data_IF_070449007630
#
_entry.id   IF_070449007630
#
_cell.length_a   1.000
_cell.length_b   1.000
_cell.length_c   1.000
_cell.angle_alpha   90.00
_cell.angle_beta   90.00
_cell.angle_gamma   90.00
#
_symmetry.space_group_name_H-M   'P 1'
#
loop_
_entity.id
_entity.type
_entity.pdbx_description
1 polymer ?
#
# COMPACT_ATOMS: atom_id res chain seq x y z
N UNK A 1 -24.63 -3.51 -5.03
CA UNK A 1 -24.34 -2.07 -4.36
C UNK A 1 -23.73 -1.05 -4.93
N UNK A 2 -24.55 -0.09 -5.29
CA UNK A 2 -23.99 1.08 -5.66
C UNK A 2 -23.05 1.55 -5.24
N UNK A 3 -21.71 1.57 -6.00
CA UNK A 3 -20.70 2.16 -5.11
C UNK A 3 -20.75 4.10 -5.40
N UNK A 4 -20.61 4.53 -4.21
CA UNK A 4 -20.83 5.99 -3.98
C UNK A 4 -19.54 6.33 -4.46
N UNK A 5 -19.12 7.18 -5.17
CA UNK A 5 -18.00 7.71 -6.14
C UNK A 5 -17.60 9.23 -4.92
N UNK A 6 -19.41 9.62 -4.71
CA UNK A 6 -18.82 10.81 -3.45
C UNK A 6 -18.98 11.05 -1.94
N UNK A 7 -17.73 10.58 -1.53
CA UNK A 7 -17.54 10.02 -0.33
C UNK A 7 -17.67 11.36 0.84
N UNK A 8 -18.18 10.89 1.86
CA UNK A 8 -18.35 12.39 3.10
C UNK A 8 -17.05 12.10 3.75
N UNK A 9 -16.30 10.72 3.95
CA UNK A 9 -14.87 10.54 4.63
C UNK A 9 -13.87 9.69 3.65
N UNK A 10 -12.52 9.95 4.10
CA UNK A 10 -11.96 8.97 2.95
C UNK A 10 -11.51 7.56 3.42
N UNK A 11 -12.32 6.66 3.02
CA UNK A 11 -12.16 5.34 3.41
C UNK A 11 -10.64 4.42 3.34
N UNK A 12 -10.35 3.53 4.10
CA UNK A 12 -9.35 2.72 3.83
C UNK A 12 -9.75 1.77 2.59
N UNK A 13 -8.99 1.60 1.50
CA UNK A 13 -9.13 0.61 0.52
C UNK A 13 -9.05 -1.04 0.75
N UNK A 14 -9.60 -1.51 -0.10
CA UNK A 14 -9.80 -3.39 0.81
C UNK A 14 -8.67 -3.94 0.69
N UNK A 15 -8.11 -3.61 -0.27
CA UNK A 15 -6.33 -3.69 -0.63
C UNK A 15 -5.66 -3.64 0.53
N UNK A 16 -5.26 -2.27 1.29
CA UNK A 16 -4.88 -2.19 2.18
C UNK A 16 -4.89 -2.91 3.41
N UNK A 17 -6.29 -2.76 3.94
CA UNK A 17 -7.05 -3.74 4.94
C UNK A 17 -6.71 -4.96 4.67
N UNK A 18 -6.35 -5.84 3.62
CA UNK A 18 -5.80 -6.94 3.62
C UNK A 18 -4.40 -7.27 4.00
N UNK A 19 -3.64 -6.51 3.51
CA UNK A 19 -2.38 -5.73 3.85
C UNK A 19 -1.91 -5.97 5.36
N UNK A 20 -2.97 -4.62 5.88
CA UNK A 20 -2.98 -4.81 7.34
C UNK A 20 -2.99 -5.55 8.56
N UNK A 21 -4.05 -6.29 8.04
CA UNK A 21 -4.29 -7.90 8.80
C UNK A 21 -2.95 -8.94 8.12
N UNK A 22 -2.72 -8.99 6.93
CA UNK A 22 -1.81 -10.20 6.78
C UNK A 22 -0.96 -9.83 7.70
N UNK A 23 -0.45 -8.19 7.63
CA UNK A 23 1.18 -7.57 8.52
C UNK A 23 1.10 -8.12 9.81
N UNK A 24 -0.55 -8.22 10.22
CA UNK A 24 -0.97 -8.52 12.00
C UNK A 24 -0.91 -10.06 12.29
N UNK A 25 -1.04 -10.46 11.16
CA UNK A 25 -1.23 -12.21 10.92
C UNK A 25 0.34 -12.77 11.03
N UNK A 26 1.15 -12.25 10.38
CA UNK A 26 2.68 -12.45 10.34
C UNK A 26 3.40 -12.09 12.26
N UNK A 27 3.12 -10.69 12.03
CA UNK A 27 3.71 -10.70 13.45
C UNK A 27 3.29 -11.42 14.53
N UNK A 28 2.24 -11.67 14.94
CA UNK A 28 1.56 -12.04 15.96
C UNK A 28 1.73 -14.19 16.21
N UNK A 29 2.18 -14.60 15.04
CA UNK A 29 2.36 -16.30 14.48
C UNK A 29 4.26 -16.10 15.19
N UNK A 30 5.17 -14.67 15.05
CA UNK A 30 6.38 -14.76 15.20
C UNK A 30 6.23 -14.32 16.67
N UNK A 31 5.44 -13.48 17.22
CA UNK A 31 5.86 -12.95 18.36
C UNK A 31 4.84 -13.54 19.41
N UNK A 32 3.88 -13.87 19.36
CA UNK A 32 2.50 -14.76 20.22
C UNK A 32 2.47 -13.49 20.94
N UNK A 33 2.61 -14.25 22.11
CA UNK A 33 2.14 -13.13 23.61
C UNK A 33 2.73 -12.07 23.69
N UNK A 34 4.13 -11.86 23.11
CA UNK A 34 4.94 -10.84 23.55
C UNK A 34 4.34 -9.64 21.97
N UNK A 35 3.03 -10.07 21.68
CA UNK A 35 3.03 -9.12 20.28
C UNK A 35 2.21 -7.96 20.77
N UNK A 36 2.74 -7.09 19.93
CA UNK A 36 1.30 -5.83 20.20
C UNK A 36 1.31 -5.32 18.61
N UNK A 37 -0.02 -4.41 18.79
CA UNK A 37 0.08 -3.08 17.73
C UNK A 37 1.12 -2.75 17.07
N UNK A 38 1.99 -2.55 17.89
CA UNK A 38 3.28 -1.52 17.49
C UNK A 38 4.39 -2.25 16.61
N UNK A 39 4.46 -3.89 16.94
CA UNK A 39 4.98 -5.05 16.29
C UNK A 39 4.84 -5.09 14.82
N UNK A 40 6.23 -4.78 14.11
CA UNK A 40 5.86 -4.23 12.04
C UNK A 40 6.65 -5.40 11.50
N UNK A 41 6.16 -5.88 10.22
CA UNK A 41 6.81 -6.95 9.64
C UNK A 41 8.47 -6.47 9.75
N UNK A 42 9.27 -5.54 9.42
CA UNK A 42 10.52 -4.96 9.94
C UNK A 42 11.07 -5.65 11.25
N UNK A 43 10.61 -5.76 12.05
CA UNK A 43 10.35 -6.51 13.71
C UNK A 43 10.67 -7.84 13.28
N UNK A 44 9.89 -8.49 12.54
CA UNK A 44 10.09 -9.38 12.23
C UNK A 44 11.11 -10.14 11.55
N UNK A 45 11.13 -9.16 9.96
CA UNK A 45 13.11 -9.40 9.63
C UNK A 45 13.69 -9.24 10.66
N UNK A 46 13.97 -8.38 11.64
CA UNK A 46 14.69 -8.21 12.11
C UNK A 46 15.39 -9.46 13.27
N UNK A 47 13.94 -10.20 13.12
CA UNK A 47 14.30 -10.90 14.34
C UNK A 47 14.70 -12.34 14.22
N UNK A 48 14.53 -12.93 12.80
CA UNK A 48 14.68 -13.27 11.83
C UNK A 48 16.32 -13.23 11.34
N UNK A 49 17.03 -12.58 10.91
CA UNK A 49 18.16 -12.02 10.92
C UNK A 49 19.24 -12.75 12.33
N UNK A 50 18.54 -11.69 13.27
CA UNK A 50 19.22 -11.86 14.51
C UNK A 50 19.47 -13.86 15.00
N UNK A 51 18.23 -14.21 14.84
CA UNK A 51 18.30 -15.71 14.67
C UNK A 51 18.80 -16.90 14.04
N UNK A 52 19.31 -16.03 12.44
CA UNK A 52 19.31 -17.26 11.27
C UNK A 52 20.85 -16.88 11.55
N UNK A 53 21.68 -15.63 12.62
CA UNK A 53 23.37 -15.54 12.37
C UNK A 53 23.40 -16.23 14.09
N UNK A 54 22.35 -16.26 14.61
CA UNK A 54 22.75 -17.63 16.03
C UNK A 54 23.22 -18.81 15.46
N UNK A 55 21.90 -19.50 15.08
CA UNK A 55 21.72 -20.33 14.85
C UNK A 55 22.31 -20.91 13.33
N UNK A 56 23.12 -20.01 13.08
CA UNK A 56 23.82 -20.67 11.53
C UNK A 56 23.10 -20.13 10.47
N UNK A 57 21.57 -20.57 10.39
CA UNK A 57 21.16 -20.30 9.11
C UNK A 57 20.88 -19.83 7.83
N UNK A 58 21.67 -18.57 8.04
CA UNK A 58 21.57 -17.61 7.28
C UNK A 58 22.96 -17.78 6.01
N UNK A 59 23.11 -19.34 5.73
CA UNK A 59 23.62 -19.87 4.41
C UNK A 59 22.51 -21.17 3.87
N UNK A 60 21.19 -20.77 4.52
CA UNK A 60 20.20 -21.95 4.15
C UNK A 60 19.00 -21.37 3.33
N UNK A 61 19.34 -21.19 2.09
CA UNK A 61 18.42 -20.85 0.83
C UNK A 61 16.85 -20.76 0.94
N UNK A 62 16.00 -21.56 1.87
CA UNK A 62 14.98 -21.55 2.42
C UNK A 62 14.60 -20.60 3.24
N UNK A 63 15.50 -20.33 4.14
CA UNK A 63 15.76 -19.25 4.78
C UNK A 63 16.22 -18.21 4.77
N UNK A 64 16.66 -17.85 3.88
CA UNK A 64 17.03 -16.45 3.10
C UNK A 64 15.77 -15.98 2.30
N UNK A 65 14.92 -17.03 1.66
CA UNK A 65 13.93 -16.86 0.55
C UNK A 65 12.73 -16.22 1.98
N UNK A 66 12.52 -16.75 2.91
CA UNK A 66 11.74 -15.93 3.77
C UNK A 66 12.24 -14.30 4.14
N UNK A 67 12.84 -14.32 4.51
CA UNK A 67 13.68 -12.78 4.88
C UNK A 67 13.60 -12.16 3.50
N UNK A 68 13.46 -12.55 2.33
CA UNK A 68 13.35 -11.79 1.25
C UNK A 68 12.02 -11.39 0.21
N UNK A 69 11.15 -12.37 0.85
CA UNK A 69 9.75 -12.52 0.87
C UNK A 69 9.21 -11.71 1.93
N UNK A 70 9.20 -11.37 3.24
CA UNK A 70 9.35 -10.70 3.94
C UNK A 70 9.21 -8.57 3.80
N UNK A 71 10.83 -9.01 3.16
CA UNK A 71 11.07 -7.79 2.95
C UNK A 71 10.03 -7.09 1.59
N UNK A 72 10.26 -7.77 0.50
CA UNK A 72 9.06 -7.44 -0.27
C UNK A 72 7.87 -6.82 0.07
N UNK A 73 7.56 -8.01 1.24
CA UNK A 73 5.81 -7.89 1.64
C UNK A 73 5.87 -6.20 2.18
N UNK A 74 7.28 -6.11 3.38
CA UNK A 74 7.42 -4.58 4.54
C UNK A 74 7.37 -3.38 3.23
N UNK A 75 7.69 -3.90 1.94
CA UNK A 75 8.34 -2.40 1.34
C UNK A 75 6.93 -2.18 0.61
N UNK A 76 6.48 -3.15 -0.67
CA UNK A 76 5.20 -3.11 -0.79
C UNK A 76 4.40 -2.42 0.11
N UNK A 77 3.56 -2.59 1.51
CA UNK A 77 3.07 -2.46 1.96
C UNK A 77 3.21 -1.23 2.69
N UNK A 78 4.22 -0.90 2.91
CA UNK A 78 4.55 0.54 3.22
C UNK A 78 4.34 1.27 2.04
N UNK A 79 4.43 1.01 0.69
CA UNK A 79 4.36 1.59 -0.25
C UNK A 79 2.88 2.18 -0.34
N UNK A 80 1.44 1.34 0.03
CA UNK A 80 0.08 1.17 -0.19
C UNK A 80 0.15 2.40 0.93
N UNK A 81 0.77 2.45 2.13
CA UNK A 81 0.27 3.01 3.27
C UNK A 81 1.13 4.95 2.95
N UNK A 82 1.85 4.67 2.17
CA UNK A 82 2.26 6.10 1.42
C UNK A 82 1.45 6.44 1.20
N UNK A 83 1.23 5.89 -0.32
CA UNK A 83 -0.25 6.26 -1.30
C UNK A 83 -1.56 6.69 -0.39
N UNK A 84 -2.12 6.04 0.23
CA UNK A 84 -2.93 6.05 0.90
C UNK A 84 -3.31 7.24 1.53
N UNK A 85 -2.12 7.67 2.61
CA UNK A 85 -1.81 8.50 3.36
C UNK A 85 -1.81 9.92 2.58
N UNK A 86 -0.81 10.29 1.60
CA UNK A 86 -1.13 10.86 0.19
C UNK A 86 -2.25 11.39 0.01
N UNK A 87 -3.07 10.62 -0.67
CA UNK A 87 -4.46 10.65 -1.33
C UNK A 87 -5.71 11.08 -0.11
N UNK A 88 -5.57 11.08 1.10
CA UNK A 88 -6.42 10.72 2.32
C UNK A 88 -6.12 12.45 2.75
N UNK A 89 -4.80 12.94 2.89
CA UNK A 89 -3.81 14.48 2.55
C UNK A 89 -4.56 15.71 1.81
N UNK A 90 -4.45 14.94 0.34
CA UNK A 90 -5.53 15.78 -0.55
C UNK A 90 -6.32 15.93 -0.68
N UNK A 91 -7.28 14.64 -0.44
CA UNK A 91 -8.75 14.86 -0.21
C UNK A 91 -9.16 15.58 0.73
N UNK A 92 -8.70 16.00 1.90
CA UNK A 92 -9.51 16.50 3.36
C UNK A 92 -8.59 17.99 2.83
N UNK A 93 -7.48 18.53 2.12
CA UNK A 93 -7.25 19.84 1.75
C UNK A 93 -8.30 20.34 0.47
N UNK A 94 -8.80 19.70 -0.42
CA UNK A 94 -9.41 19.88 -1.24
C UNK A 94 -11.16 20.26 -0.86
N UNK A 95 -11.47 19.06 0.07
CA UNK A 95 -12.98 19.28 0.79
C UNK A 95 -13.10 20.27 2.00
N UNK A 96 -11.85 20.60 2.31
CA UNK A 96 -11.97 22.08 2.59
C UNK A 96 -12.23 23.48 2.04
N UNK A 97 -12.21 23.73 0.69
CA UNK A 97 -12.56 24.52 0.14
C UNK A 97 -13.70 24.95 -0.17
N UNK A 98 -14.51 24.36 0.30
CA UNK A 98 -16.34 24.36 0.42
C UNK A 98 -16.97 23.86 -0.53
N UNK A 99 -18.24 24.49 -1.07
CA UNK A 99 -19.61 23.92 -2.04
C UNK A 99 -18.76 24.95 -3.06
N UNK A 100 -19.41 24.09 -4.23
CA UNK A 100 -19.59 25.05 -5.65
C UNK A 100 -18.80 23.54 -6.54
N UNK A 101 -18.39 22.59 -6.36
CA UNK A 101 -18.46 21.02 -6.36
C UNK A 101 -18.64 19.51 -6.29
N UNK A 102 -18.88 18.93 -7.03
CA UNK A 102 -19.05 17.26 -6.61
C UNK A 102 -17.62 16.78 -6.64
N UNK A 103 -16.90 16.08 -5.47
CA UNK A 103 -15.81 15.02 -5.18
C UNK A 103 -15.85 13.83 -5.53
N UNK A 104 -15.69 13.41 -6.74
CA UNK A 104 -15.48 11.83 -6.63
C UNK A 104 -14.09 11.71 -6.00
N UNK A 105 -14.04 9.96 -5.99
CA UNK A 105 -12.71 9.25 -5.53
C UNK A 105 -12.72 8.15 -5.60
N UNK A 106 -11.65 7.73 -6.28
CA UNK A 106 -11.13 6.34 -6.62
C UNK A 106 -11.74 5.84 -7.75
N UNK A 107 -12.41 6.84 -8.55
CA UNK A 107 -13.16 6.36 -9.89
C UNK A 107 -12.24 5.35 -10.96
N UNK A 108 -12.95 4.22 -11.14
CA UNK A 108 -11.80 3.83 -12.34
C UNK A 108 -13.15 3.45 -13.54
N UNK A 109 -12.67 4.29 -14.33
CA UNK A 109 -13.76 4.15 -15.77
C UNK A 109 -12.56 3.17 -16.78
N UNK A 110 -13.87 3.16 -17.60
CA UNK A 110 -13.39 2.57 -18.98
C UNK A 110 -14.19 2.92 -19.63
N UNK A 111 -13.09 3.60 -21.25
CA UNK A 111 -14.39 3.95 -22.56
C UNK A 111 -13.39 3.10 -23.80
N UNK A 112 -13.93 2.07 -24.31
CA UNK A 112 -13.51 1.85 -25.27
C UNK A 112 -12.07 0.58 -25.40
N UNK A 113 -12.01 0.26 -24.14
CA UNK A 113 -10.72 -0.41 -23.55
C UNK A 113 -9.91 0.37 -22.91
N UNK A 114 -9.86 1.04 -23.58
CA UNK A 114 -9.28 2.02 -22.10
C UNK A 114 -9.28 2.21 -20.90
N UNK A 115 -8.57 1.48 -19.49
CA UNK A 115 -9.06 2.00 -18.26
C UNK A 115 -8.16 2.58 -18.06
N UNK A 116 -8.68 3.94 -16.87
CA UNK A 116 -8.11 4.21 -16.24
C UNK A 116 -8.71 4.51 -14.24
N UNK A 117 -7.64 5.03 -13.50
CA UNK A 117 -7.89 5.04 -12.30
C UNK A 117 -8.29 6.46 -12.45
N UNK A 118 -8.77 6.89 -11.25
CA UNK A 118 -8.69 8.50 -10.73
C UNK A 118 -8.71 8.67 -9.52
N UNK A 119 -7.64 8.86 -8.60
CA UNK A 119 -7.28 9.79 -7.14
C UNK A 119 -8.82 10.61 -6.73
N UNK A 120 -8.38 11.58 -7.98
CA UNK A 120 -10.05 12.35 -7.68
C UNK A 120 -10.55 13.14 -8.72
N UNK A 121 -11.57 13.05 -9.02
CA UNK A 121 -12.13 13.80 -10.32
C UNK A 121 -13.17 15.09 -9.18
N UNK A 122 -13.20 16.08 -9.79
CA UNK A 122 -13.95 17.59 -9.14
C UNK A 122 -14.66 18.01 -10.58
N UNK A 123 -15.93 17.64 -9.94
CA UNK A 123 -16.96 18.21 -11.25
C UNK A 123 -18.16 19.48 -10.44
N UNK A 124 -17.52 20.28 -11.66
CA UNK A 124 -18.72 21.97 -10.79
C UNK A 124 -19.06 22.44 -12.37
N UNK A 125 -19.25 23.90 -12.45
CA UNK A 125 -20.18 24.58 -13.14
C UNK A 125 -18.79 24.98 -14.05
N UNK A 126 -17.51 24.95 -13.41
CA UNK A 126 -16.88 25.84 -14.47
C UNK A 126 -16.18 24.60 -14.99
N UNK A 127 -16.53 23.34 -14.90
CA UNK A 127 -15.98 21.87 -15.49
C UNK A 127 -15.12 21.05 -14.84
N UNK A 128 -14.22 20.26 -15.19
CA UNK A 128 -14.02 19.24 -14.47
C UNK A 128 -12.34 19.23 -13.90
N UNK A 129 -11.83 18.46 -12.92
CA UNK A 129 -10.70 18.68 -12.51
C UNK A 129 -10.20 17.16 -12.23
N UNK A 130 -9.05 16.47 -12.91
CA UNK A 130 -8.18 15.59 -12.48
C UNK A 130 -7.33 15.53 -11.19
N UNK A 131 -7.31 15.01 -10.46
CA UNK A 131 -6.19 15.20 -9.30
C UNK A 131 -6.13 13.82 -9.30
N UNK A 132 -4.54 13.93 -9.60
CA UNK A 132 -3.22 13.26 -9.29
C UNK A 132 -2.39 13.31 -8.39
N UNK A 133 -2.39 12.11 -7.39
CA UNK A 133 -1.72 12.33 -6.54
C UNK A 133 -0.56 11.50 -6.18
N UNK A 134 0.47 12.20 -5.60
CA UNK A 134 1.93 11.56 -5.97
C UNK A 134 2.42 11.58 -4.52
N UNK A 135 2.84 10.84 -3.86
CA UNK A 135 3.41 10.76 -2.80
C UNK A 135 4.72 9.85 -2.54
N UNK A 136 5.90 10.72 -3.41
CA UNK A 136 7.33 10.00 -3.35
C UNK A 136 8.19 10.76 -2.12
N UNK A 137 9.05 9.29 -1.78
CA UNK A 137 10.06 9.67 -0.99
C UNK A 137 11.26 10.48 -1.62
N UNK A 138 11.17 10.50 -2.41
CA UNK A 138 12.53 11.57 -3.73
C UNK A 138 12.13 12.52 -4.15
N UNK A 139 12.81 12.99 -4.34
CA UNK A 139 12.68 14.83 -5.11
C UNK A 139 13.06 14.14 -6.68
N UNK A 140 12.01 15.08 -7.59
CA UNK A 140 11.90 14.73 -9.01
C UNK A 140 11.73 15.36 -9.92
N UNK A 141 11.58 15.93 -11.34
CA UNK A 141 11.41 17.00 -12.33
C UNK A 141 10.82 15.84 -13.41
N UNK A 142 9.95 16.86 -13.94
CA UNK A 142 8.88 16.27 -15.22
C UNK A 142 9.66 17.49 -16.16
N UNK A 143 10.25 16.76 -17.24
CA UNK A 143 11.00 17.42 -17.99
C UNK A 143 9.79 18.04 -19.21
N UNK A 144 9.92 18.28 -19.76
CA UNK A 144 8.92 18.79 -21.56
C UNK A 144 8.44 18.11 -22.15
N UNK A 145 9.17 17.05 -21.86
CA UNK A 145 8.48 15.49 -22.66
C UNK A 145 7.51 14.99 -21.48
N UNK A 146 7.01 15.34 -21.18
CA UNK A 146 5.96 14.81 -20.01
C UNK A 146 6.45 13.74 -18.58
N UNK A 147 7.94 13.39 -18.96
CA UNK A 147 8.67 12.45 -17.99
C UNK A 147 8.94 12.90 -16.95
N UNK A 148 8.89 12.15 -15.71
CA UNK A 148 9.23 13.08 -14.36
C UNK A 148 10.37 11.11 -14.20
N UNK A 149 11.12 12.02 -13.69
CA UNK A 149 12.43 11.36 -13.41
C UNK A 149 12.88 11.54 -12.00
N UNK A 150 13.42 10.52 -11.18
CA UNK A 150 14.14 10.97 -9.76
C UNK A 150 14.86 11.37 -10.00
N UNK A 151 15.36 12.07 -8.93
CA UNK A 151 16.59 12.93 -8.39
C UNK A 151 17.76 11.92 -7.50
N UNK A 152 16.88 10.65 -7.20
CA UNK A 152 17.57 9.84 -6.05
C UNK A 152 18.89 9.10 -6.94
N UNK A 153 19.33 8.93 -8.00
CA UNK A 153 20.26 8.65 -8.53
C UNK A 153 19.53 6.80 -8.69
N UNK A 154 18.65 7.03 -9.26
CA UNK A 154 18.15 5.26 -8.82
C UNK A 154 17.61 4.90 -10.64
N UNK A 155 18.04 6.00 -11.34
CA UNK A 155 17.33 6.09 -13.27
C UNK A 155 15.86 5.61 -13.12
N UNK A 156 14.83 6.03 -12.20
CA UNK A 156 13.89 5.25 -12.55
C UNK A 156 12.45 6.67 -12.88
N UNK A 157 11.89 6.33 -14.03
CA UNK A 157 11.00 7.24 -14.25
C UNK A 157 9.71 6.80 -14.45
N UNK A 158 8.77 7.90 -14.64
CA UNK A 158 7.52 7.74 -14.97
C UNK A 158 6.55 8.84 -16.15
N UNK A 159 5.96 8.25 -17.13
CA UNK A 159 5.25 9.01 -18.33
C UNK A 159 4.26 9.47 -17.53
N UNK A 160 4.19 10.87 -17.37
CA UNK A 160 3.34 11.45 -16.28
C UNK A 160 2.46 12.21 -17.32
N UNK A 161 3.63 12.61 -18.44
CA UNK A 161 2.24 13.01 -19.45
C UNK A 161 1.28 12.72 -20.06
N UNK A 162 1.59 11.55 -20.87
CA UNK A 162 1.01 10.37 -21.43
C UNK A 162 0.04 9.97 -20.75
N UNK A 163 0.45 9.55 -19.61
CA UNK A 163 -0.87 9.03 -18.73
C UNK A 163 -1.97 10.19 -18.06
N UNK A 164 -1.52 11.44 -18.13
CA UNK A 164 -2.51 12.20 -17.76
C UNK A 164 -3.60 12.97 -19.15
N UNK A 165 -2.83 12.43 -20.30
CA UNK A 165 -3.69 12.62 -21.62
C UNK A 165 -4.70 11.46 -21.59
N UNK A 166 -4.06 10.54 -21.24
CA UNK A 166 -4.80 8.95 -21.72
C UNK A 166 -6.29 8.99 -20.33
N UNK A 167 -6.15 10.00 -18.97
CA UNK A 167 -7.00 10.27 -18.50
C UNK A 167 -7.99 11.23 -18.27
N UNK A 168 -7.10 12.32 -19.59
CA UNK A 168 -8.22 13.42 -20.10
C UNK A 168 -9.30 12.45 -21.27
N UNK A 169 -8.92 11.95 -21.86
CA UNK A 169 -9.53 11.21 -23.04
C UNK A 169 -10.50 10.39 -22.55
N UNK A 170 -10.27 9.36 -21.94
CA UNK A 170 -11.21 8.59 -21.10
C UNK A 170 -12.37 9.51 -20.48
N UNK A 171 -12.21 10.24 -19.57
CA UNK A 171 -13.04 11.24 -19.00
C UNK A 171 -13.89 12.56 -19.95
N UNK A 172 -13.22 13.17 -20.92
CA UNK A 172 -13.66 14.10 -21.92
C UNK A 172 -14.95 12.89 -22.59
N UNK A 173 -14.76 11.64 -23.17
CA UNK A 173 -15.81 11.23 -24.05
C UNK A 173 -16.69 10.60 -22.86
N UNK A 174 -16.17 10.23 -21.74
CA UNK A 174 -17.29 9.58 -20.94
C UNK A 174 -18.70 11.06 -20.54
N UNK A 175 -17.64 11.76 -20.11
CA UNK A 175 -18.53 13.26 -20.15
C UNK A 175 -19.40 13.27 -21.15
N UNK A 176 -18.62 13.79 -22.42
CA UNK A 176 -19.58 14.40 -23.75
C UNK A 176 -20.54 13.48 -24.04
N UNK A 177 -20.53 11.93 -23.83
CA UNK A 177 -21.72 11.15 -23.76
C UNK A 177 -22.68 11.83 -23.10
N UNK A 178 -22.31 12.02 -21.90
CA UNK A 178 -23.31 11.76 -20.94
C UNK A 178 -24.50 13.46 -21.02
N UNK A 179 -23.71 14.49 -21.33
CA UNK A 179 -24.16 15.73 -21.76
C UNK A 179 -24.81 15.68 -23.42
N UNK A 180 -24.56 15.08 -24.00
CA UNK A 180 -24.87 14.96 -25.32
C UNK A 180 -24.15 15.75 -26.49
N UNK A 181 -22.81 16.55 -26.05
CA UNK A 181 -22.63 17.42 -26.71
C UNK A 181 -20.59 17.62 -26.74
N UNK A 182 -19.41 17.83 -27.18
CA UNK A 182 -18.47 17.80 -26.67
C UNK A 182 -18.36 18.87 -26.02
N UNK A 183 -17.52 19.01 -25.02
CA UNK A 183 -16.30 19.59 -23.75
C UNK A 183 -15.57 20.47 -24.86
N UNK A 184 -16.05 21.96 -24.04
CA UNK A 184 -15.39 23.00 -24.65
C UNK A 184 -13.42 23.09 -24.49
N UNK A 185 -12.50 23.08 -25.30
CA UNK A 185 -11.09 23.10 -25.01
C UNK A 185 -10.98 24.22 -23.57
N UNK A 186 -10.29 23.34 -22.87
CA UNK A 186 -9.65 23.59 -21.37
C UNK A 186 -10.49 23.50 -19.85
N UNK A 187 -11.98 22.85 -20.63
CA UNK A 187 -12.94 22.28 -19.30
C UNK A 187 -12.47 21.53 -18.64
N UNK A 188 -11.35 20.88 -19.17
CA UNK A 188 -10.87 19.55 -17.89
C UNK A 188 -9.31 19.39 -17.81
N UNK A 189 -9.28 19.91 -16.90
CA UNK A 189 -7.61 20.88 -16.20
C UNK A 189 -6.84 19.51 -15.08
N UNK A 190 -6.57 19.19 -15.44
CA UNK A 190 -5.37 18.07 -14.59
C UNK A 190 -4.43 18.16 -14.12
N UNK A 191 -4.28 18.02 -12.63
CA UNK A 191 -3.66 18.17 -11.44
C UNK A 191 -2.65 17.51 -11.17
N UNK A 192 -1.28 17.39 -11.56
CA UNK A 192 -0.59 16.11 -10.11
C UNK A 192 0.26 17.04 -9.38
N UNK A 193 -1.11 16.48 -7.85
CA UNK A 193 -0.49 16.72 -6.59
C UNK A 193 1.17 16.16 -6.02
N UNK A 194 1.98 16.56 -5.52
CA UNK A 194 2.84 16.37 -4.42
C UNK A 194 2.60 16.54 -2.92
N UNK A 195 1.93 14.74 -2.48
CA UNK A 195 1.21 15.09 -1.07
C UNK A 195 3.03 14.92 -0.33
N UNK A 196 4.21 14.66 -0.51
CA UNK A 196 4.95 14.95 0.22
C UNK A 196 5.99 16.04 0.16
N UNK A 197 5.80 17.14 1.62
CA UNK A 197 6.33 18.32 1.64
C UNK A 197 7.73 18.16 1.94
N UNK A 198 8.81 16.73 2.03
CA UNK A 198 9.80 16.52 2.39
C UNK A 198 10.52 16.23 1.15
N UNK A 199 9.86 16.14 -0.23
CA UNK A 199 10.14 15.76 -1.37
C UNK A 199 9.21 16.73 -2.47
N UNK A 200 10.33 17.40 -3.29
CA UNK A 200 9.79 18.36 -4.41
C UNK A 200 9.56 17.64 -5.24
N UNK A 201 8.50 18.46 -6.64
CA UNK A 201 8.57 17.67 -7.77
C UNK A 201 8.53 19.16 -8.77
N UNK A 202 9.86 19.11 -9.49
CA UNK A 202 9.60 20.35 -10.46
C UNK A 202 9.03 20.14 -11.51
N UNK A 203 8.61 21.28 -12.40
CA UNK A 203 7.95 20.75 -13.41
C UNK A 203 8.45 21.83 -14.65
N UNK A 204 8.81 21.13 -15.74
CA UNK A 204 9.19 22.01 -17.10
C UNK A 204 8.47 21.89 -18.08
N UNK A 205 7.17 21.01 -17.46
CA UNK A 205 6.55 20.62 -18.38
C UNK A 205 4.97 21.37 -18.94
N UNK A 206 4.69 21.75 -20.30
CA UNK A 206 3.12 22.16 -20.29
C UNK A 206 1.68 21.73 -20.16
N UNK A 207 2.03 20.03 -20.50
CA UNK A 207 1.11 18.89 -20.35
C UNK A 207 0.33 18.71 -18.76
N UNK A 208 1.23 19.32 -17.99
CA UNK A 208 0.49 19.19 -16.76
C UNK A 208 0.80 19.64 -15.50
N UNK A 209 0.03 20.37 -15.08
CA UNK A 209 0.30 21.03 -13.61
C UNK A 209 0.63 20.61 -12.46
N UNK A 210 1.70 21.17 -11.96
CA UNK A 210 2.12 20.52 -10.02
C UNK A 210 1.89 21.48 -9.07
N UNK A 211 1.07 20.87 -8.11
CA UNK A 211 0.35 21.10 -7.03
C UNK A 211 0.95 20.55 -6.04
N UNK A 212 1.09 21.36 -4.65
CA UNK A 212 1.57 20.53 -3.36
C UNK A 212 0.14 20.11 -2.47
N UNK A 213 0.36 19.86 -1.54
CA UNK A 213 -0.39 19.79 -0.55
C UNK A 213 -1.17 21.29 -0.04
N UNK A 214 0.01 21.99 0.04
CA UNK A 214 -0.21 22.94 0.57
C UNK A 214 -0.73 24.33 -0.04
N UNK A 215 -0.79 24.41 -1.64
CA UNK A 215 -1.33 25.16 -2.26
C UNK A 215 -2.59 24.59 -3.71
N UNK A 216 -2.50 23.30 -3.00
CA UNK A 216 -3.91 22.88 -3.88
C UNK A 216 -5.30 23.52 -3.84
N UNK A 217 -5.63 23.80 -2.43
CA UNK A 217 -6.80 24.45 -1.59
C UNK A 217 -7.30 25.95 -2.55
N UNK A 218 -6.31 26.61 -3.00
CA UNK A 218 -6.60 27.32 -3.22
C UNK A 218 -6.21 27.48 -5.05
N UNK A 219 -5.75 26.85 -5.25
CA UNK A 219 -5.55 26.36 -6.93
C UNK A 219 -7.04 25.93 -7.48
N UNK A 220 -7.59 25.12 -6.80
CA UNK A 220 -8.73 24.78 -6.80
C UNK A 220 -9.72 26.32 -6.88
N UNK A 221 -9.60 26.63 -5.85
CA UNK A 221 -10.77 27.79 -6.04
C UNK A 221 -10.45 28.95 -6.37
N UNK A 222 -9.55 29.17 -7.41
CA UNK A 222 -8.92 30.10 -8.34
C UNK A 222 -9.89 29.24 -10.20
N UNK A 223 -9.45 27.83 -9.86
CA UNK A 223 -10.64 26.69 -11.25
C UNK A 223 -12.09 27.45 -10.78
N UNK A 224 -12.69 27.59 -9.46
CA UNK A 224 -14.06 27.80 -9.15
C UNK A 224 -14.85 29.10 -9.73
N UNK A 225 -13.77 29.84 -9.35
CA UNK A 225 -13.72 31.69 -10.06
C UNK A 225 -14.04 31.65 -11.41
N UNK A 226 -13.43 30.83 -11.99
CA UNK A 226 -13.61 30.70 -13.73
C UNK A 226 -15.13 30.72 -14.25
N UNK A 227 -14.92 31.07 -15.49
CA UNK A 227 -16.38 31.25 -16.25
C UNK A 227 -17.08 29.88 -16.36
N UNK A 228 -18.38 30.23 -16.29
CA UNK A 228 -19.08 28.79 -16.22
C UNK A 228 -19.36 28.78 -17.74
N UNK A 229 -18.94 26.88 -17.64
CA UNK A 229 -19.45 26.01 -18.76
C UNK A 229 -20.15 24.92 -19.34
N UNK A 230 -20.26 24.97 -17.83
CA UNK A 230 -21.50 23.69 -17.46
C UNK A 230 -22.90 24.09 -16.60
N UNK A 231 -23.88 23.47 -17.24
CA UNK A 231 -25.05 23.69 -16.53
C UNK A 231 -25.10 23.31 -15.11
N UNK A 232 -26.02 23.94 -14.63
CA UNK A 232 -26.35 22.84 -12.88
C UNK A 232 -27.12 21.26 -13.60
N UNK A 233 -27.81 20.86 -14.69
CA UNK A 233 -28.27 20.05 -15.20
C UNK A 233 -26.98 19.20 -15.46
N UNK A 234 -26.03 19.47 -16.54
CA UNK A 234 -24.98 18.88 -17.02
C UNK A 234 -24.08 18.19 -16.06
N UNK A 235 -23.76 19.38 -14.49
CA UNK A 235 -23.27 18.49 -13.17
C UNK A 235 -23.83 17.46 -12.88
N UNK A 236 -24.92 17.28 -12.75
CA UNK A 236 -25.63 16.27 -12.30
C UNK A 236 -25.71 15.07 -13.36
N UNK A 237 -25.75 15.44 -14.55
CA UNK A 237 -25.82 14.34 -15.52
C UNK A 237 -23.94 13.45 -15.68
N UNK A 238 -23.20 14.20 -15.66
CA UNK A 238 -21.70 14.29 -15.16
C UNK A 238 -21.45 13.31 -14.34
N UNK A 239 -22.43 14.05 -13.28
CA UNK A 239 -22.76 12.80 -11.57
C UNK A 239 -22.64 11.35 -12.11
N UNK A 240 -24.36 10.96 -12.36
CA UNK A 240 -24.76 10.10 -12.31
C UNK A 240 -23.93 9.29 -13.48
N UNK A 241 -23.09 9.59 -14.47
CA UNK A 241 -22.59 8.97 -15.42
C UNK A 241 -21.38 8.34 -14.98
N UNK A 242 -20.61 9.13 -14.68
CA UNK A 242 -19.05 8.82 -13.35
C UNK A 242 -19.43 7.68 -12.31
N UNK A 243 -20.77 7.60 -11.85
CA UNK A 243 -20.91 6.86 -11.09
C UNK A 243 -21.57 5.54 -11.93
N UNK A 244 -22.33 5.71 -12.94
CA UNK A 244 -22.79 4.66 -13.65
C UNK A 244 -21.55 3.89 -14.27
N UNK A 245 -20.47 4.15 -15.01
CA UNK A 245 -19.12 3.96 -15.54
C UNK A 245 -18.24 3.53 -14.57
N UNK A 246 -18.16 3.86 -13.58
CA UNK A 246 -17.24 3.33 -12.37
C UNK A 246 -17.34 1.98 -12.16
N UNK A 247 -16.32 1.10 -12.62
CA UNK A 247 -16.23 -0.42 -12.49
C UNK A 247 -14.91 -1.07 -11.83
N UNK A 248 -14.81 -0.54 -10.69
CA UNK A 248 -13.83 -0.83 -9.76
C UNK A 248 -13.03 -2.65 -10.19
N UNK A 249 -11.99 -2.71 -10.73
CA UNK A 249 -11.00 -4.00 -10.91
C UNK A 249 -10.54 -4.38 -9.45
N UNK A 250 -11.39 -5.43 -9.57
CA UNK A 250 -10.42 -6.33 -8.15
C UNK A 250 -8.59 -6.68 -8.36
N UNK A 251 -7.89 -5.84 -7.84
CA UNK A 251 -6.59 -5.57 -7.65
C UNK A 251 -6.11 -6.54 -7.17
N UNK A 252 -5.65 -8.32 -7.64
CA UNK A 252 -4.51 -9.45 -7.27
C UNK A 252 -3.61 -8.22 -6.49
N UNK A 253 -3.73 -8.74 -5.18
CA UNK A 253 -2.34 -7.97 -4.58
C UNK A 253 -0.83 -8.74 -5.31
N UNK A 254 -0.11 -7.77 -5.65
CA UNK A 254 0.83 -7.99 -6.25
C UNK A 254 1.87 -8.99 -5.47
N UNK A 255 1.59 -9.34 -4.30
CA UNK A 255 2.21 -9.85 -3.51
C UNK A 255 1.49 -11.59 -2.84
N UNK A 256 1.64 -12.20 -3.17
CA UNK A 256 1.52 -13.44 -3.12
C UNK A 256 1.45 -13.52 -1.19
N UNK A 257 0.41 -13.90 -0.86
CA UNK A 257 0.56 -13.89 0.57
C UNK A 257 0.64 -15.18 0.87
N UNK A 258 0.40 -16.19 0.16
CA UNK A 258 0.38 -17.88 0.47
C UNK A 258 2.05 -18.19 0.45
N UNK A 259 2.37 -17.40 -0.72
CA UNK A 259 3.92 -17.72 -0.56
C UNK A 259 4.82 -17.24 0.62
N UNK A 260 4.53 -15.94 1.41
CA UNK A 260 5.11 -15.33 1.88
C UNK A 260 5.10 -16.17 3.78
N UNK A 261 3.71 -16.53 3.77
CA UNK A 261 3.32 -17.60 4.79
C UNK A 261 4.28 -18.58 4.77
N UNK A 262 4.17 -19.35 4.13
CA UNK A 262 5.02 -20.79 3.63
C UNK A 262 6.30 -20.69 4.50
N UNK A 263 6.88 -19.72 3.74
CA UNK A 263 8.70 -19.24 3.27
C UNK A 263 8.60 -19.20 4.60
N UNK A 264 7.95 -18.10 5.63
CA UNK A 264 7.56 -18.06 7.09
C UNK A 264 7.86 -19.39 7.95
N UNK A 265 6.64 -19.88 7.67
CA UNK A 265 6.39 -21.11 8.57
C UNK A 265 7.80 -22.34 8.58
N UNK A 266 8.35 -22.33 7.25
CA UNK A 266 9.93 -22.88 6.77
C UNK A 266 10.69 -22.24 7.67
N UNK A 267 10.85 -20.95 7.74
CA UNK A 267 11.76 -20.08 8.63
C UNK A 267 11.56 -20.78 9.94
N UNK A 268 10.71 -20.83 10.74
CA UNK A 268 10.13 -20.86 11.96
C UNK A 268 10.36 -22.41 12.14
N UNK A 269 10.34 -23.05 11.24
CA UNK A 269 10.85 -24.82 11.00
C UNK A 269 12.03 -24.75 11.77
N UNK A 270 12.84 -24.59 10.93
CA UNK A 270 14.52 -24.55 10.55
C UNK A 270 14.65 -24.17 12.26
N UNK A 271 14.28 -22.82 12.58
CA UNK A 271 14.63 -22.37 14.03
C UNK A 271 14.54 -23.37 14.73
N UNK A 272 13.47 -24.17 15.19
CA UNK A 272 12.46 -25.23 16.04
C UNK A 272 13.49 -26.21 15.80
N UNK A 273 13.85 -26.90 14.53
CA UNK A 273 14.71 -27.64 14.44
C UNK A 273 16.27 -27.34 15.51
N UNK A 274 16.93 -26.47 14.93
CA UNK A 274 18.35 -26.03 15.19
C UNK A 274 18.72 -25.75 16.52
N UNK A 275 17.61 -25.25 17.67
CA UNK A 275 17.14 -25.25 19.09
C UNK A 275 17.20 -26.12 19.17
N UNK A 276 16.38 -27.46 18.81
CA UNK A 276 16.58 -29.25 19.27
C UNK A 276 17.20 -29.39 19.40
N UNK A 277 17.84 -29.63 18.20
CA UNK A 277 19.63 -30.58 17.95
C UNK A 277 20.68 -29.74 19.37
N UNK A 278 20.64 -28.15 19.17
CA UNK A 278 21.99 -27.63 20.69
C UNK A 278 21.39 -28.30 21.92
N UNK A 279 19.91 -28.45 22.14
CA UNK A 279 19.23 -29.11 23.09
C UNK A 279 19.94 -30.00 23.48
N UNK A 280 19.99 -30.96 22.62
CA UNK A 280 19.76 -32.78 22.92
C UNK A 280 21.44 -32.87 22.76
N UNK A 281 22.26 -32.01 22.20
CA UNK A 281 23.89 -31.96 21.87
C UNK A 281 24.20 -31.55 23.23
N UNK A 282 23.97 -30.96 24.20
CA UNK A 282 24.60 -29.94 25.25
C UNK A 282 24.10 -31.39 26.34
N UNK A 283 22.86 -32.13 26.38
CA UNK A 283 22.64 -33.55 26.55
C UNK A 283 23.52 -34.03 27.08
N UNK A 284 23.68 -34.54 25.34
CA UNK A 284 24.59 -35.58 25.42
C UNK A 284 26.22 -35.22 25.97
N UNK A 285 26.56 -34.06 26.12
CA UNK A 285 27.60 -33.75 26.40
C UNK A 285 27.88 -33.22 28.22
N UNK A 286 26.69 -33.35 28.83
CA UNK A 286 26.51 -33.53 29.61
C UNK A 286 26.64 -34.85 30.43
N UNK A 287 26.08 -35.63 30.05
CA UNK A 287 26.32 -37.27 30.71
C UNK A 287 27.38 -37.68 30.01
N UNK A 288 28.10 -37.44 29.10
CA UNK A 288 29.62 -37.99 28.87
C UNK A 288 31.04 -37.35 29.43
N UNK A 289 30.54 -36.38 30.54
CA UNK A 289 31.57 -35.60 31.21
C UNK A 289 31.74 -36.41 32.88
N UNK A 290 33.03 -37.01 32.78
CA UNK A 290 33.67 -37.99 33.81
C UNK A 290 32.80 -36.97 35.09
N UNK A 291 32.02 -37.75 35.90
CA UNK A 291 32.27 -36.77 37.41
C UNK A 291 33.84 -36.24 37.80
N UNK A 292 33.87 -35.25 38.27
CA UNK A 292 34.93 -34.76 38.82
C UNK A 292 34.54 -33.90 40.32
N UNK A 293 34.73 -34.23 41.36
CA UNK A 293 34.49 -33.50 42.29
C UNK A 293 34.83 -32.50 42.84
N UNK A 294 33.84 -31.85 43.15
CA UNK A 294 33.82 -30.54 43.96
C UNK A 294 34.17 -28.95 42.87
N UNK A 295 33.27 -27.67 42.92
CA UNK A 295 33.38 -26.85 44.06
C UNK A 295 31.60 -26.25 43.78
N UNK A 296 31.17 -25.41 44.63
CA UNK A 296 30.34 -25.02 44.63
C UNK A 296 30.02 -23.26 44.22
N UNK A 297 29.88 -22.94 43.13
CA UNK A 297 29.44 -21.74 42.64
C UNK A 297 28.01 -21.83 41.97
N UNK A 298 27.12 -20.41 42.66
CA UNK A 298 26.00 -20.33 42.82
C UNK A 298 25.23 -20.17 41.51
N UNK A 299 24.36 -20.90 40.73
CA UNK A 299 23.98 -20.60 39.32
C UNK A 299 22.47 -19.25 39.39
N UNK A 300 22.58 -18.49 38.65
CA UNK A 300 21.93 -17.85 37.97
C UNK A 300 20.75 -18.57 37.43
N UNK A 301 19.84 -18.79 37.59
CA UNK A 301 18.60 -19.76 36.90
C UNK A 301 18.52 -18.85 35.53
N UNK A 302 18.55 -19.63 34.69
CA UNK A 302 18.49 -19.84 33.37
C UNK A 302 16.70 -20.17 33.18
N UNK A 303 16.06 -19.71 32.28
CA UNK A 303 14.38 -19.77 32.07
C UNK A 303 14.28 -21.46 31.48
N UNK A 304 13.09 -21.90 31.64
CA UNK A 304 13.08 -22.90 31.52
C UNK A 304 12.73 -23.62 29.79
N UNK A 305 12.69 -24.58 29.46
CA UNK A 305 12.55 -25.07 28.42
C UNK A 305 11.03 -25.49 28.12
N UNK A 306 9.99 -25.73 28.99
CA UNK A 306 8.76 -25.03 28.44
C UNK A 306 8.02 -24.38 27.64
N UNK A 307 8.56 -23.34 27.37
CA UNK A 307 8.01 -22.28 26.57
C UNK A 307 8.43 -22.65 24.83
N UNK A 308 9.36 -23.37 24.59
CA UNK A 308 9.82 -24.03 22.78
C UNK A 308 8.72 -24.81 22.70
N UNK A 309 8.23 -26.02 23.33
CA UNK A 309 7.11 -26.64 22.81
C UNK A 309 5.98 -26.59 22.51
N UNK A 310 5.70 -25.50 23.30
CA UNK A 310 4.04 -24.97 23.22
C UNK A 310 4.35 -24.07 21.72
N UNK A 311 5.16 -23.59 21.22
CA UNK A 311 5.28 -22.95 19.52
C UNK A 311 4.71 -23.70 18.57
N UNK A 312 5.93 -25.18 18.55
CA UNK A 312 5.81 -25.87 17.71
C UNK A 312 4.37 -26.40 17.62
N UNK A 313 3.60 -26.67 18.65
CA UNK A 313 2.13 -27.27 18.93
C UNK A 313 1.10 -26.32 18.23
N UNK A 314 1.35 -25.26 18.28
CA UNK A 314 0.73 -24.09 17.98
C UNK A 314 0.58 -23.66 16.32
N UNK A 315 2.21 -23.75 15.79
CA UNK A 315 2.23 -23.54 14.79
C UNK A 315 1.48 -24.79 13.48
N UNK A 316 1.21 -25.97 13.90
CA UNK A 316 0.51 -26.92 12.91
C UNK A 316 -1.14 -26.64 12.94
N UNK A 317 -1.31 -25.75 14.41
CA UNK A 317 -2.56 -25.38 14.26
C UNK A 317 -3.33 -24.72 13.27
N UNK A 318 -2.49 -23.50 13.66
CA UNK A 318 -2.53 -22.54 12.84
C UNK A 318 -2.57 -22.27 11.29
N UNK A 319 -1.87 -23.36 10.60
CA UNK A 319 -1.94 -23.63 9.36
C UNK A 319 -2.99 -24.20 8.59
N UNK A 320 -3.75 -25.12 9.21
CA UNK A 320 -5.14 -26.21 9.04
C UNK A 320 -6.31 -24.97 8.74
N UNK A 321 -6.01 -23.64 9.95
CA UNK A 321 -7.11 -22.58 10.21
C UNK A 321 -7.15 -22.04 9.18
N UNK A 322 -6.21 -21.74 8.31
CA UNK A 322 -5.82 -20.71 6.97
C UNK A 322 -6.64 -21.02 6.15
N UNK A 323 -6.24 -22.39 5.64
CA UNK A 323 -6.50 -23.06 4.17
C UNK A 323 -8.40 -23.52 3.89
N UNK A 324 -8.64 -23.47 5.17
CA UNK A 324 -10.49 -23.67 5.21
C UNK A 324 -11.05 -22.37 5.12
N UNK A 325 -10.18 -21.19 5.73
CA UNK A 325 -11.02 -20.34 5.15
C UNK A 325 -11.17 -19.14 3.99
N UNK A 326 -10.12 -19.75 3.22
CA UNK A 326 -9.89 -19.55 1.41
C UNK A 326 -11.34 -20.53 0.95
N UNK A 327 -11.78 -21.27 1.01
CA UNK A 327 -12.62 -21.81 0.15
C UNK A 327 -14.18 -21.20 0.77
N UNK A 328 -14.27 -20.14 1.48
CA UNK A 328 -15.96 -19.42 1.53
C UNK A 328 -15.96 -18.65 0.28
N UNK A 329 -16.57 -18.91 -0.55
CA UNK A 329 -17.65 -18.05 -1.50
C UNK A 329 -17.96 -16.78 -0.78
N UNK A 330 -17.14 -15.92 -1.40
CA UNK A 330 -17.65 -14.37 -1.32
C UNK A 330 -18.59 -14.11 -2.69
N UNK A 331 -20.19 -14.18 -1.86
CA UNK A 331 -21.18 -13.63 -3.10
C UNK A 331 -20.74 -12.02 -2.89
#
# INVERSE_FOLDING_TARGET
MKCELTKKSFEVPALLERHNDFEQAICRTVFQEKYSSSVKTYHVIDHLVARGEELGLMGVPSYLAAIEALKRFSSYHAGLIRGFAGERRVFYAIKHVGSGFEQLVNAELDYEGEHDEFDQILVSRQGLVIVEVKNYSSSAAIGSDGILRFEDGSGRMRNVGERMASKRYVLREVVSNAIGRELPDGAIVSLVVNANEKASIRNDSDRVEVQSTGSIARRVEELLRGDEVLGAEDVSAIKAALEAAHHPIEIEPEIDFEYVSATLHEALSLIARSVAEEEEGEDFARVSAPESETCSVSQARRPSPALVSGAVALLLGLAGGYVLGSTGKWR
#
